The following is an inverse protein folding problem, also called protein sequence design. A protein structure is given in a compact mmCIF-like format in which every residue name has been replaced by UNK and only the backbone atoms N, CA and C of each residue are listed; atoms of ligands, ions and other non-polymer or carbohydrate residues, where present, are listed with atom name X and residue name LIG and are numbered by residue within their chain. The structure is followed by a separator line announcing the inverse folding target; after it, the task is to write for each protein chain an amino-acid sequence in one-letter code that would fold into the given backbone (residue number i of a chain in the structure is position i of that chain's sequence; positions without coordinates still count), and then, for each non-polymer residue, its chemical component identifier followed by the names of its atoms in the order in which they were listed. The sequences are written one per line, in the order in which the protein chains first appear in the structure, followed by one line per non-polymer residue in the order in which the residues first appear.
data_IF_288041538373
#
_entry.id   IF_288041538373
#
_cell.length_a   1.000
_cell.length_b   1.000
_cell.length_c   1.000
_cell.angle_alpha   90.00
_cell.angle_beta   90.00
_cell.angle_gamma   90.00
#
_symmetry.space_group_name_H-M   'P 1'
#
loop_
_entity.id
_entity.type
_entity.pdbx_description
1 polymer ?
#
# COMPACT_ATOMS: atom_id res chain seq x y z
N UNK A 1 1.11 -7.81 12.19
CA UNK A 1 0.19 -8.70 11.00
C UNK A 1 0.40 -8.62 9.88
N UNK A 2 -0.44 -9.74 9.55
CA UNK A 2 -0.71 -9.92 7.91
C UNK A 2 -2.05 -9.69 7.33
N UNK A 3 -1.95 -8.71 6.48
CA UNK A 3 -2.73 -7.97 6.29
C UNK A 3 -3.51 -9.37 4.92
N UNK A 4 -4.76 -9.59 4.95
CA UNK A 4 -5.34 -10.40 3.72
C UNK A 4 -5.81 -9.85 2.47
N UNK A 5 -5.05 -10.44 1.45
CA UNK A 5 -5.41 -10.19 0.16
C UNK A 5 -6.78 -10.47 -0.14
N UNK A 6 -7.53 -9.76 -0.40
CA UNK A 6 -9.33 -9.69 -0.19
C UNK A 6 -9.62 -8.98 -1.57
N UNK A 7 -10.83 -8.63 -1.88
CA UNK A 7 -11.52 -7.93 -3.00
C UNK A 7 -11.91 -6.87 -1.87
N UNK A 8 -12.49 -6.88 -0.90
CA UNK A 8 -12.87 -6.24 0.17
C UNK A 8 -12.07 -5.34 0.77
N UNK A 9 -10.64 -5.92 0.73
CA UNK A 9 -9.32 -5.15 1.53
C UNK A 9 -8.80 -4.17 0.35
N UNK A 10 -8.81 -4.39 -1.34
CA UNK A 10 -8.81 -3.83 -2.53
C UNK A 10 -9.71 -2.75 -2.09
N UNK A 11 -10.93 -3.18 -2.42
CA UNK A 11 -11.81 -1.50 -2.29
C UNK A 11 -11.54 -0.45 -1.40
N UNK A 12 -11.11 -1.23 0.05
CA UNK A 12 -10.76 0.20 1.25
C UNK A 12 -9.40 0.65 0.41
N UNK A 13 -8.74 -0.40 -0.11
CA UNK A 13 -7.29 0.79 -0.31
C UNK A 13 -7.70 2.03 -1.22
N UNK A 14 -6.46 2.71 -0.34
CA UNK A 14 -6.24 4.21 -1.17
C UNK A 14 -4.76 4.53 -1.62
N UNK A 15 -4.15 3.68 -2.07
CA UNK A 15 -2.66 3.48 -2.32
C UNK A 15 -2.38 4.29 -3.29
N UNK A 16 -3.96 3.92 -4.67
CA UNK A 16 -3.89 4.66 -5.99
C UNK A 16 -3.74 6.97 -5.46
N UNK A 17 -4.09 7.01 -4.41
CA UNK A 17 -4.14 8.21 -3.94
C UNK A 17 -2.83 8.80 -3.57
N UNK A 18 -1.89 7.82 -3.10
CA UNK A 18 -0.76 8.14 -2.01
C UNK A 18 0.37 8.91 -3.23
N UNK A 19 0.79 10.15 -2.70
CA UNK A 19 2.17 11.12 -3.70
C UNK A 19 2.95 9.75 -3.97
N UNK A 20 3.30 8.62 -2.98
CA UNK A 20 4.46 8.35 -3.40
C UNK A 20 3.99 7.03 -4.51
N UNK A 21 2.96 7.38 -5.15
CA UNK A 21 2.32 5.91 -5.99
C UNK A 21 2.29 6.73 -7.62
N UNK A 22 3.02 5.92 -8.24
CA UNK A 22 3.82 7.03 -9.46
C UNK A 22 2.62 6.22 -10.63
N UNK A 23 2.39 6.64 -11.67
CA UNK A 23 1.49 6.49 -12.93
C UNK A 23 1.89 5.15 -13.33
N UNK A 24 3.24 4.49 -13.27
CA UNK A 24 3.39 3.26 -13.84
C UNK A 24 2.93 2.32 -13.00
N UNK A 25 2.89 2.79 -11.59
CA UNK A 25 2.02 1.48 -10.52
C UNK A 25 0.55 1.59 -10.87
N UNK A 26 0.11 2.44 -10.98
CA UNK A 26 -1.50 3.20 -11.57
C UNK A 26 -1.82 2.03 -12.77
N UNK A 27 -0.91 2.22 -13.93
CA UNK A 27 -0.91 1.83 -14.90
C UNK A 27 -0.92 -0.21 -14.84
N UNK A 28 -0.43 -0.47 -14.20
CA UNK A 28 0.00 -1.69 -13.70
C UNK A 28 -0.91 -2.19 -12.55
N UNK A 29 -1.87 -1.26 -12.46
CA UNK A 29 -2.90 -1.76 -11.41
C UNK A 29 -2.43 -1.82 -9.72
N UNK A 30 -1.17 -1.57 -9.54
CA UNK A 30 -0.44 -1.87 -8.07
C UNK A 30 -0.88 -1.33 -7.05
N UNK A 31 -0.98 -1.86 -5.94
CA UNK A 31 -1.85 -1.60 -4.86
C UNK A 31 -1.98 -2.93 -3.75
N UNK A 32 -2.98 -2.20 -2.59
CA UNK A 32 -2.56 -3.12 -1.37
C UNK A 32 -1.52 -3.95 -0.91
N UNK A 33 -0.54 -2.80 -0.96
CA UNK A 33 1.16 -3.20 -1.12
C UNK A 33 1.19 -4.25 0.87
N UNK A 34 0.33 -3.31 1.44
CA UNK A 34 0.20 -4.01 2.93
C UNK A 34 0.34 -5.42 3.19
N UNK A 35 -0.67 -6.32 1.80
CA UNK A 35 -1.07 -7.35 1.96
C UNK A 35 -0.21 -8.09 0.78
N UNK A 36 0.00 -7.63 -0.25
CA UNK A 36 0.78 -8.30 -1.59
C UNK A 36 2.05 -8.36 -1.57
N UNK A 37 2.66 -6.99 -0.88
CA UNK A 37 4.35 -7.09 -1.14
C UNK A 37 4.47 -5.53 -1.67
N UNK A 38 5.97 -5.26 -1.66
CA UNK A 38 6.20 -4.06 -2.53
C UNK A 38 6.08 -4.22 -3.95
N UNK A 39 6.26 -2.93 -4.16
CA UNK A 39 6.71 -2.63 -6.06
C UNK A 39 7.92 -3.03 -6.55
N UNK A 40 7.70 -3.85 -7.17
CA UNK A 40 9.33 -4.28 -8.19
C UNK A 40 9.90 -3.08 -8.82
N UNK A 41 9.24 -1.58 -8.95
CA UNK A 41 9.86 -0.70 -9.86
C UNK A 41 10.70 0.08 -8.82
N UNK A 42 11.39 1.23 -9.55
CA UNK A 42 12.53 1.99 -9.04
C UNK A 42 11.14 3.29 -9.01
N UNK A 43 11.49 3.92 -7.51
CA UNK A 43 10.38 5.24 -7.74
C UNK A 43 11.30 5.75 -5.98
N UNK A 44 10.85 7.41 -6.27
CA UNK A 44 11.13 7.77 -5.01
C UNK A 44 9.77 8.28 -3.90
N UNK A 45 10.36 8.00 -2.57
CA UNK A 45 9.03 8.39 -1.33
C UNK A 45 8.67 10.13 -1.71
N UNK A 46 7.63 10.03 -2.05
CA UNK A 46 7.14 11.77 -2.22
C UNK A 46 6.03 12.08 -1.04
N UNK A 47 5.84 11.36 -0.06
CA UNK A 47 5.12 11.09 1.35
C UNK A 47 4.06 9.71 1.09
N UNK A 48 3.62 9.13 2.26
CA UNK A 48 2.88 8.60 2.71
C UNK A 48 1.16 8.74 3.32
N UNK A 49 0.15 8.43 2.22
CA UNK A 49 -0.87 8.61 3.47
C UNK A 49 -1.47 6.87 4.13
N UNK A 50 -0.69 5.94 4.95
CA UNK A 50 -0.62 4.67 5.13
C UNK A 50 -1.39 5.02 6.30
N UNK A 51 -1.02 6.27 6.97
CA UNK A 51 -1.63 6.15 8.65
C UNK A 51 -2.87 6.12 8.46
N UNK A 52 -3.86 7.00 7.68
CA UNK A 52 -4.86 7.66 7.41
C UNK A 52 -5.52 6.30 6.70
N UNK A 53 -4.95 5.27 6.03
CA UNK A 53 -5.62 4.33 5.41
C UNK A 53 -6.72 3.22 6.40
N UNK A 54 -7.58 3.22 6.10
CA UNK A 54 -8.86 2.45 6.74
C UNK A 54 -7.91 1.09 7.00
N UNK A 55 -7.38 0.08 6.27
CA UNK A 55 -6.61 -0.97 6.01
C UNK A 55 -5.79 -1.18 7.31
N UNK A 56 -4.89 -0.20 7.23
CA UNK A 56 -3.85 0.11 8.14
C UNK A 56 -4.21 0.35 9.72
N UNK A 57 -5.53 0.96 9.88
CA UNK A 57 -5.93 1.31 11.81
C UNK A 57 -6.94 -0.16 11.70
N UNK A 58 -7.90 -0.81 10.86
CA UNK A 58 -8.14 -2.28 11.38
C UNK A 58 -7.43 -3.08 11.72
N UNK A 59 -6.60 -2.99 10.85
CA UNK A 59 -5.18 -4.70 11.12
C UNK A 59 -4.18 -3.61 12.12
N UNK A 60 -4.42 -2.78 12.63
CA UNK A 60 -3.63 -2.00 13.36
C UNK A 60 -1.74 -2.28 13.32
N UNK A 61 -2.01 -1.53 12.01
CA UNK A 61 -0.25 -1.62 11.37
C UNK A 61 0.44 -0.71 11.75
N UNK A 62 1.78 -0.87 12.52
CA UNK A 62 3.11 0.30 12.43
C UNK A 62 4.23 0.74 11.35
N UNK A 63 3.84 -0.10 10.37
CA UNK A 63 4.29 0.72 9.52
C UNK A 63 3.95 1.45 8.50
N UNK A 64 4.73 1.99 7.08
CA UNK A 64 4.19 2.51 6.22
C UNK A 64 5.21 2.33 5.13
N UNK A 65 4.85 2.78 4.27
CA UNK A 65 5.17 2.43 2.89
C UNK A 65 5.82 1.49 2.39
N UNK A 66 4.80 0.46 2.34
CA UNK A 66 4.56 -0.86 2.12
C UNK A 66 4.87 -0.91 0.57
N UNK A 67 5.11 -0.17 -0.15
CA UNK A 67 4.97 -0.12 -1.96
C UNK A 67 6.37 -0.29 -1.87
N UNK A 68 7.30 0.28 -0.70
CA UNK A 68 8.53 0.42 -1.10
C UNK A 68 9.49 -0.95 -0.10
N UNK A 69 8.86 -0.96 1.48
CA UNK A 69 9.24 -2.12 2.53
C UNK A 69 8.88 -3.15 2.32
N UNK A 70 8.12 -3.63 1.75
CA UNK A 70 7.28 -4.77 1.87
C UNK A 70 5.97 -5.13 2.64
N UNK A 71 5.43 -6.15 2.36
CA UNK A 71 4.25 -6.10 3.16
C UNK A 71 4.34 -6.26 4.90
N UNK A 72 3.30 -5.80 5.55
CA UNK A 72 3.49 -5.87 6.64
C UNK A 72 3.39 -7.49 7.50
N UNK A 73 4.44 -7.75 8.23
CA UNK A 73 4.64 -8.81 9.59
C UNK A 73 4.01 -8.75 10.64
#
# INVERSE_FOLDING_TARGET
MKVADTKENLMKCICMNCPTHTQEMKDKMQGLFCARGKSDLQFERRGCICGECPISSENRLSGSYFCDMGAAQ
#
